data_IF_724955885830
#
_entry.id   IF_724955885830
#
_cell.length_a   1.000
_cell.length_b   1.000
_cell.length_c   1.000
_cell.angle_alpha   90.00
_cell.angle_beta   90.00
_cell.angle_gamma   90.00
#
_symmetry.space_group_name_H-M   'P 1'
#
loop_
_entity.id
_entity.type
_entity.pdbx_description
1 polymer ?
#
# COMPACT_ATOMS: atom_id res chain seq x y z
N UNK A 1 2.85 4.27 -27.11
CA UNK A 1 1.44 4.17 -28.18
C UNK A 1 0.48 4.35 -27.29
N UNK A 2 -0.85 4.59 -28.13
CA UNK A 2 -1.97 4.45 -27.84
C UNK A 2 -2.93 3.14 -27.72
N UNK A 3 -3.43 2.50 -26.85
CA UNK A 3 -4.33 1.88 -26.62
C UNK A 3 -5.51 1.68 -27.76
N UNK A 4 -5.58 0.74 -28.28
CA UNK A 4 -7.34 0.45 -29.65
C UNK A 4 -8.49 0.16 -28.69
N UNK A 5 -9.73 0.80 -29.01
CA UNK A 5 -10.72 0.46 -28.44
C UNK A 5 -11.12 -1.00 -28.44
N UNK A 6 -10.34 -2.15 -29.18
CA UNK A 6 -10.69 -3.16 -29.42
C UNK A 6 -9.70 -3.91 -28.04
N UNK A 7 -8.50 -3.46 -28.22
CA UNK A 7 -7.80 -4.05 -26.99
C UNK A 7 -8.18 -3.17 -25.96
N UNK A 8 -8.57 -2.69 -25.12
CA UNK A 8 -9.12 -2.14 -23.93
C UNK A 8 -10.38 -3.21 -23.91
N UNK A 9 -11.56 -3.39 -24.90
CA UNK A 9 -12.41 -4.38 -24.62
C UNK A 9 -11.75 -5.53 -24.33
N UNK A 10 -11.09 -5.69 -24.91
CA UNK A 10 -10.23 -7.73 -24.68
C UNK A 10 -9.08 -6.94 -23.06
N UNK A 11 -8.51 -6.17 -23.10
CA UNK A 11 -8.37 -6.22 -21.43
C UNK A 11 -9.48 -6.13 -20.23
N UNK A 12 -10.59 -5.01 -20.58
CA UNK A 12 -11.37 -5.23 -19.60
C UNK A 12 -12.20 -6.50 -19.16
N UNK A 13 -12.29 -7.18 -20.38
CA UNK A 13 -12.58 -8.69 -20.04
C UNK A 13 -12.00 -9.52 -19.84
N UNK A 14 -10.29 -8.93 -19.84
CA UNK A 14 -9.68 -10.11 -19.26
C UNK A 14 -9.41 -10.20 -17.60
N UNK A 15 -9.59 -8.74 -17.40
CA UNK A 15 -9.17 -8.44 -15.98
C UNK A 15 -10.47 -9.32 -15.12
N UNK A 16 -11.50 -9.80 -15.74
CA UNK A 16 -12.84 -10.03 -15.05
C UNK A 16 -12.50 -12.04 -15.09
N UNK A 17 -12.33 -12.41 -16.54
CA UNK A 17 -12.42 -13.20 -16.11
C UNK A 17 -10.69 -14.54 -16.03
N UNK A 18 -10.44 -13.78 -16.56
CA UNK A 18 -8.69 -14.67 -16.34
C UNK A 18 -8.34 -15.13 -17.66
N UNK A 19 -9.42 -15.11 -18.93
CA UNK A 19 -9.41 -15.87 -20.25
C UNK A 19 -9.13 -15.32 -21.06
N UNK A 20 -7.83 -15.69 -21.37
CA UNK A 20 -7.53 -14.79 -22.74
C UNK A 20 -8.42 -14.84 -24.11
N UNK A 21 -8.66 -16.25 -24.28
CA UNK A 21 -9.68 -16.53 -25.55
C UNK A 21 -10.97 -15.88 -26.05
N UNK A 22 -11.36 -16.03 -24.24
CA UNK A 22 -12.50 -15.83 -24.88
C UNK A 22 -12.99 -14.27 -24.46
N UNK A 23 -11.78 -13.36 -23.44
CA UNK A 23 -11.83 -12.16 -23.92
C UNK A 23 -11.35 -11.26 -25.17
N UNK A 24 -10.43 -12.60 -25.76
CA UNK A 24 -10.62 -12.03 -27.25
C UNK A 24 -11.97 -12.38 -28.04
N UNK A 25 -12.75 -13.32 -27.88
CA UNK A 25 -13.67 -13.54 -28.35
C UNK A 25 -14.79 -12.32 -28.23
N UNK A 26 -14.81 -12.14 -26.90
CA UNK A 26 -15.63 -11.21 -26.89
C UNK A 26 -15.25 -9.74 -27.25
N UNK A 27 -14.08 -9.48 -27.36
CA UNK A 27 -13.35 -8.06 -27.96
C UNK A 27 -13.24 -8.20 -29.63
N UNK A 28 -14.30 -9.18 -30.11
CA UNK A 28 -14.98 -9.12 -31.45
C UNK A 28 -13.05 -9.68 -32.25
N UNK A 29 -12.61 -10.66 -31.89
CA UNK A 29 -11.06 -10.90 -32.71
C UNK A 29 -11.60 -12.22 -33.53
N UNK A 30 -10.94 -12.25 -35.00
CA UNK A 30 -11.50 -13.18 -35.60
C UNK A 30 -10.51 -14.54 -35.56
N UNK A 31 -9.49 -14.25 -34.63
CA UNK A 31 -9.05 -15.75 -34.31
C UNK A 31 -8.57 -15.71 -32.52
N UNK A 32 -9.61 -16.03 -31.97
CA UNK A 32 -9.40 -15.61 -30.55
C UNK A 32 -8.29 -16.56 -29.51
N UNK A 33 -7.66 -17.99 -30.18
CA UNK A 33 -6.96 -18.60 -29.05
C UNK A 33 -5.70 -17.95 -29.73
N UNK A 34 -5.31 -17.45 -30.23
CA UNK A 34 -3.80 -16.56 -31.34
C UNK A 34 -4.02 -15.09 -30.67
N UNK A 35 -4.96 -14.23 -31.19
CA UNK A 35 -4.92 -13.03 -31.06
C UNK A 35 -5.27 -12.60 -29.02
N UNK A 36 -5.65 -13.76 -28.23
CA UNK A 36 -5.86 -13.77 -26.71
C UNK A 36 -4.10 -13.26 -26.47
N UNK A 37 -3.63 -14.62 -26.79
CA UNK A 37 -2.37 -15.09 -26.20
C UNK A 37 -1.23 -13.79 -26.76
N UNK A 38 -1.41 -13.48 -28.16
CA UNK A 38 -0.48 -11.96 -28.90
C UNK A 38 -0.72 -10.47 -28.77
N UNK A 39 -2.00 -10.80 -28.05
CA UNK A 39 -2.72 -9.39 -26.92
C UNK A 39 -2.01 -9.15 -25.37
N UNK A 40 -1.85 -10.37 -25.15
CA UNK A 40 -1.25 -10.52 -23.69
C UNK A 40 0.30 -9.81 -23.87
N UNK A 41 1.07 -9.96 -24.60
CA UNK A 41 2.33 -9.95 -25.00
C UNK A 41 2.78 -8.51 -25.42
N UNK A 42 1.43 -7.67 -25.97
CA UNK A 42 2.09 -6.17 -25.78
C UNK A 42 1.85 -5.49 -24.74
N UNK A 43 3.16 -5.16 -24.71
CA UNK A 43 3.53 -3.68 -23.75
C UNK A 43 2.44 -3.51 -23.45
N UNK A 44 1.64 -2.66 -24.16
CA UNK A 44 0.35 -1.52 -23.94
C UNK A 44 -0.70 -2.21 -23.63
N UNK A 45 -1.02 -3.37 -23.84
CA UNK A 45 -2.30 -4.28 -23.29
C UNK A 45 -1.55 -4.61 -21.74
N UNK A 46 -0.64 -5.07 -21.66
CA UNK A 46 -0.50 -5.26 -20.50
C UNK A 46 0.42 -4.00 -19.35
N UNK A 47 0.49 -2.76 -19.48
CA UNK A 47 0.64 -2.01 -18.93
C UNK A 47 -1.05 -1.44 -18.21
N UNK A 48 -1.52 -1.34 -19.71
CA UNK A 48 -3.41 -0.97 -19.17
C UNK A 48 -3.70 -2.35 -18.24
N UNK A 49 -3.66 -3.27 -18.16
CA UNK A 49 -4.22 -4.64 -17.64
C UNK A 49 -3.14 -4.13 -15.70
N UNK A 50 -2.49 -4.04 -15.87
CA UNK A 50 -1.55 -3.79 -14.87
C UNK A 50 -1.55 -2.39 -13.94
N UNK A 51 -2.19 -0.87 -14.65
CA UNK A 51 -2.81 -0.14 -14.01
C UNK A 51 -4.25 -0.15 -13.72
N UNK A 52 -4.99 -1.04 -14.61
CA UNK A 52 -6.72 -1.09 -14.20
C UNK A 52 -6.56 -1.88 -12.75
N UNK A 53 -5.40 -3.00 -12.56
CA UNK A 53 -5.46 -3.94 -11.52
C UNK A 53 -5.28 -3.12 -10.33
N UNK A 54 -4.40 -2.30 -10.12
CA UNK A 54 -3.80 -1.07 -9.46
C UNK A 54 -5.01 -0.52 -9.14
N UNK A 55 -5.42 -0.14 -9.97
CA UNK A 55 -6.68 0.92 -9.42
C UNK A 55 -7.79 0.36 -8.75
N UNK A 56 -8.03 -0.94 -9.43
CA UNK A 56 -9.11 -1.79 -8.70
C UNK A 56 -8.42 -2.22 -7.69
N UNK A 57 -7.60 -2.65 -6.92
CA UNK A 57 -6.68 -2.66 -5.93
C UNK A 57 -6.94 -1.85 -4.97
N UNK A 58 -6.64 -0.43 -5.24
CA UNK A 58 -6.94 0.67 -4.61
C UNK A 58 -8.00 1.09 -4.33
N UNK A 59 -9.32 0.81 -4.97
CA UNK A 59 -10.32 0.95 -4.76
C UNK A 59 -10.88 -0.03 -3.96
N UNK A 60 -10.33 -1.06 -3.72
CA UNK A 60 -10.81 -2.03 -2.86
C UNK A 60 -9.90 -2.13 -1.86
N UNK A 61 -8.95 -1.24 -1.22
CA UNK A 61 -8.38 -1.38 -0.18
C UNK A 61 -8.98 0.29 0.22
N UNK A 62 -8.73 0.00 1.28
CA UNK A 62 -9.01 1.81 1.96
C UNK A 62 -8.04 2.80 2.26
N UNK A 63 -7.89 3.50 1.77
CA UNK A 63 -6.78 3.96 1.59
C UNK A 63 -6.43 5.05 3.52
N UNK A 64 -5.26 5.11 3.51
CA UNK A 64 -5.09 5.82 4.77
C UNK A 64 -5.65 7.46 4.93
N UNK A 65 -6.18 8.01 4.05
CA UNK A 65 -6.79 9.05 4.19
C UNK A 65 -8.63 8.61 4.95
N UNK A 66 -9.31 7.51 3.59
CA UNK A 66 -10.21 7.03 4.24
C UNK A 66 -10.11 6.18 5.29
N UNK A 67 -9.20 5.55 6.13
CA UNK A 67 -9.26 5.36 7.14
C UNK A 67 -9.33 6.30 8.37
N UNK A 68 -8.53 7.09 7.89
CA UNK A 68 -8.86 8.43 9.13
C UNK A 68 -10.35 9.12 9.62
N UNK A 69 -10.18 9.42 7.90
CA UNK A 69 -12.03 9.83 7.51
C UNK A 69 -13.05 8.66 9.10
N UNK A 70 -13.13 7.65 8.66
CA UNK A 70 -13.72 7.06 9.25
C UNK A 70 -13.42 6.64 11.14
N UNK A 71 -12.44 6.83 11.10
CA UNK A 71 -12.08 6.45 12.71
C UNK A 71 -12.41 8.01 13.34
N UNK A 72 -12.45 9.13 12.10
CA UNK A 72 -12.63 10.95 12.74
C UNK A 72 -14.14 10.55 13.40
N UNK A 73 -14.89 9.95 12.22
CA UNK A 73 -16.74 9.64 12.34
C UNK A 73 -16.79 9.05 13.95
N UNK A 74 -16.34 7.48 13.69
CA UNK A 74 -16.21 6.94 14.55
C UNK A 74 -16.19 7.79 16.32
N UNK A 75 -14.95 8.32 16.35
CA UNK A 75 -14.86 9.05 17.14
C UNK A 75 -15.85 10.34 18.09
N UNK A 76 -16.41 11.09 16.77
CA UNK A 76 -17.13 11.99 17.15
C UNK A 76 -18.61 11.93 17.40
N UNK A 77 -18.64 10.62 17.12
CA UNK A 77 -20.15 9.55 16.92
C UNK A 77 -21.20 9.79 15.84
N UNK A 78 -20.54 10.20 14.71
CA UNK A 78 -21.50 10.37 13.77
C UNK A 78 -21.81 8.93 12.92
N UNK A 79 -20.99 7.65 13.24
CA UNK A 79 -21.19 6.57 12.81
C UNK A 79 -22.00 5.46 13.79
N UNK A 80 -23.34 5.38 13.24
CA UNK A 80 -24.13 4.42 13.94
C UNK A 80 -23.77 2.90 14.04
N UNK A 81 -23.92 1.85 14.94
CA UNK A 81 -24.01 0.73 14.79
C UNK A 81 -25.87 0.23 15.28
N UNK A 82 -25.79 -0.82 14.28
CA UNK A 82 -27.23 -1.67 14.44
C UNK A 82 -27.37 -2.22 16.05
N UNK A 83 -27.54 -2.28 17.02
CA UNK A 83 -27.88 -3.23 18.04
C UNK A 83 -28.85 -3.95 18.26
N UNK A 84 -29.38 -5.32 18.96
CA UNK A 84 -30.49 -6.22 18.75
C UNK A 84 -30.05 -5.57 20.51
N UNK A 85 -31.70 -5.39 20.84
CA UNK A 85 -31.86 -4.61 22.38
C UNK A 85 -33.56 -6.42 23.05
N UNK A 86 -32.94 -7.13 23.26
CA UNK A 86 -33.98 -7.91 24.19
C UNK A 86 -34.19 -6.91 25.44
N UNK A 87 -35.51 -6.94 25.39
CA UNK A 87 -36.29 -6.39 26.55
C UNK A 87 -37.74 -7.64 26.86
N UNK A 88 -38.27 -7.76 28.23
CA UNK A 88 -39.52 -8.65 28.45
C UNK A 88 -40.61 -8.41 28.05
N UNK A 89 -40.33 -7.98 26.75
CA UNK A 89 -41.85 -7.85 26.00
C UNK A 89 -41.36 -8.21 24.29
N UNK A 90 -40.13 -8.54 24.07
CA UNK A 90 -39.63 -9.19 22.70
C UNK A 90 -37.88 -8.70 22.61
N UNK A 91 -37.79 -8.35 21.08
CA UNK A 91 -36.68 -8.13 20.74
C UNK A 91 -36.57 -7.21 19.71
N UNK A 92 -35.96 -5.86 19.36
CA UNK A 92 -36.03 -4.64 19.07
C UNK A 92 -34.36 -4.59 18.46
N UNK A 93 -34.78 -4.02 16.89
CA UNK A 93 -33.42 -2.99 16.41
C UNK A 93 -32.88 -1.80 16.99
N UNK A 94 -32.26 -1.20 17.52
CA UNK A 94 -31.74 -0.05 17.81
C UNK A 94 -30.46 0.32 17.13
N UNK A 95 -30.42 1.56 16.54
CA UNK A 95 -29.35 2.07 16.42
C UNK A 95 -28.81 3.38 17.17
N UNK A 96 -27.70 2.98 17.50
CA UNK A 96 -26.82 3.94 18.26
C UNK A 96 -25.50 3.70 17.98
N UNK A 97 -24.47 5.64 18.38
CA UNK A 97 -23.25 5.50 18.27
C UNK A 97 -22.85 4.45 18.88
N UNK A 98 -21.35 4.27 18.38
CA UNK A 98 -20.26 3.39 18.88
C UNK A 98 -19.57 4.02 20.11
N UNK A 99 -19.93 2.70 21.34
CA UNK A 99 -19.63 3.12 22.69
C UNK A 99 -17.90 3.83 23.01
N UNK A 100 -18.37 4.37 24.23
CA UNK A 100 -17.00 5.05 24.67
C UNK A 100 -15.39 4.48 24.45
N UNK A 101 -16.08 3.60 24.62
CA UNK A 101 -14.88 2.17 24.69
C UNK A 101 -14.04 2.46 23.01
N UNK A 102 -14.79 1.87 22.17
CA UNK A 102 -14.42 2.25 20.72
C UNK A 102 -14.38 3.26 20.59
N UNK A 103 -14.97 4.39 20.57
CA UNK A 103 -14.51 5.97 20.06
C UNK A 103 -13.34 6.66 20.85
N UNK A 104 -13.22 5.87 22.36
CA UNK A 104 -11.75 6.45 22.61
C UNK A 104 -10.17 5.32 22.02
N UNK A 105 -11.06 4.46 21.48
CA UNK A 105 -9.80 3.16 20.71
C UNK A 105 -9.76 4.18 19.25
N UNK A 106 -10.32 4.84 18.96
CA UNK A 106 -10.49 5.55 17.44
C UNK A 106 -9.72 6.83 18.15
N UNK A 107 -9.61 7.29 18.64
CA UNK A 107 -9.30 8.58 19.06
C UNK A 107 -7.27 8.30 19.45
N UNK A 108 -7.37 7.15 19.97
CA UNK A 108 -5.84 6.54 20.32
C UNK A 108 -5.17 6.59 19.60
N UNK A 109 -5.94 5.55 18.02
CA UNK A 109 -4.91 5.51 16.92
C UNK A 109 -5.03 7.06 15.87
N UNK A 110 -6.06 7.69 15.87
CA UNK A 110 -5.75 8.85 15.64
C UNK A 110 -4.41 9.74 16.28
N UNK A 111 -4.68 9.97 17.46
CA UNK A 111 -2.98 9.98 18.19
C UNK A 111 -1.71 9.97 17.96
N UNK A 112 -1.87 8.35 18.33
CA UNK A 112 -0.44 7.73 17.49
C UNK A 112 0.20 8.26 16.37
N UNK A 113 -0.57 8.86 15.62
CA UNK A 113 -0.39 9.10 14.02
C UNK A 113 -0.01 10.53 13.93
N UNK A 114 -0.46 11.38 14.77
CA UNK A 114 -0.24 12.67 14.82
C UNK A 114 -0.27 13.18 16.71
N UNK A 115 0.31 12.64 17.27
CA UNK A 115 0.68 12.62 18.25
C UNK A 115 0.06 14.87 18.73
N UNK A 116 -0.48 14.58 20.12
CA UNK A 116 -0.35 16.35 20.28
C UNK A 116 1.24 16.86 20.48
N UNK A 117 1.36 17.88 19.99
CA UNK A 117 2.46 18.52 20.52
C UNK A 117 2.58 18.93 21.83
N UNK A 118 3.36 18.00 22.54
CA UNK A 118 3.86 18.11 24.05
C UNK A 118 5.22 18.09 23.96
N UNK A 119 5.32 18.88 25.11
CA UNK A 119 7.34 19.64 24.87
C UNK A 119 7.84 17.75 25.11
N UNK A 120 7.20 17.06 25.99
CA UNK A 120 8.28 15.28 26.40
C UNK A 120 7.76 14.86 24.18
N UNK A 121 6.74 14.78 23.30
CA UNK A 121 6.77 14.31 22.77
C UNK A 121 7.78 14.75 21.11
N UNK A 122 7.89 16.06 21.54
CA UNK A 122 9.20 17.07 20.95
C UNK A 122 10.48 16.46 20.91
N UNK A 123 11.24 16.65 22.42
CA UNK A 123 11.90 15.86 23.26
C UNK A 123 12.62 14.85 22.63
N UNK A 124 11.46 13.79 22.33
CA UNK A 124 11.82 12.44 22.25
C UNK A 124 11.70 12.28 20.53
N UNK A 125 10.96 12.99 20.05
CA UNK A 125 11.35 13.44 18.05
C UNK A 125 12.49 14.00 18.32
N UNK A 126 13.41 14.64 18.36
CA UNK A 126 14.47 15.56 18.35
C UNK A 126 15.74 14.63 19.10
N UNK A 127 15.35 13.42 20.38
CA UNK A 127 16.22 12.54 20.33
C UNK A 127 16.79 11.62 19.36
N UNK A 128 15.22 11.02 18.45
CA UNK A 128 15.57 10.10 17.58
C UNK A 128 16.16 10.59 16.38
N UNK A 129 15.94 11.83 16.37
CA UNK A 129 16.42 12.40 14.92
C UNK A 129 18.11 12.30 15.46
N UNK A 130 18.49 12.75 16.26
CA UNK A 130 19.68 12.86 16.75
C UNK A 130 20.32 11.59 17.09
N UNK A 131 19.91 10.58 17.23
CA UNK A 131 20.24 8.94 17.13
C UNK A 131 20.35 8.66 15.76
N UNK A 132 19.48 9.23 14.90
CA UNK A 132 19.52 8.56 13.21
C UNK A 132 20.39 9.65 13.08
N UNK A 133 20.74 10.53 12.85
CA UNK A 133 22.12 11.14 12.33
C UNK A 133 23.08 10.32 12.75
N UNK A 134 23.65 10.34 13.93
CA UNK A 134 24.53 9.46 14.86
C UNK A 134 24.81 8.26 13.88
N UNK A 135 23.60 7.24 14.02
CA UNK A 135 23.81 5.93 13.58
C UNK A 135 24.36 6.52 11.86
N UNK A 136 23.75 6.84 10.85
CA UNK A 136 24.35 7.22 9.80
C UNK A 136 25.52 8.02 9.42
N UNK A 137 25.80 8.84 10.60
CA UNK A 137 27.22 9.20 10.78
C UNK A 137 28.49 7.43 10.90
N UNK A 138 28.07 7.07 11.97
CA UNK A 138 28.78 5.80 12.08
C UNK A 138 28.86 5.08 10.71
N UNK A 139 27.48 4.92 10.49
CA UNK A 139 27.60 3.56 9.44
C UNK A 139 27.84 4.08 7.99
N UNK A 140 28.49 5.47 7.80
CA UNK A 140 29.12 6.35 7.06
C UNK A 140 30.72 6.08 6.88
N UNK A 141 30.90 6.16 8.21
CA UNK A 141 32.73 5.92 8.54
C UNK A 141 32.67 4.76 8.62
N UNK A 142 31.96 3.74 8.73
CA UNK A 142 32.30 2.32 8.82
C UNK A 142 32.71 1.92 7.24
N UNK A 143 31.65 2.15 6.31
CA UNK A 143 32.13 1.93 5.16
C UNK A 143 33.39 2.76 4.26
N UNK A 144 33.84 3.61 4.66
CA UNK A 144 34.92 4.43 4.26
C UNK A 144 36.07 3.37 5.13
N UNK A 145 36.13 2.99 6.10
CA UNK A 145 37.10 2.48 6.92
C UNK A 145 37.20 0.69 6.34
N UNK A 146 36.08 0.30 5.53
CA UNK A 146 35.95 -0.55 5.19
C UNK A 146 36.50 -0.70 3.40
N UNK A 147 36.11 1.08 2.91
CA UNK A 147 37.30 0.61 1.28
C UNK A 147 38.46 0.68 1.89
N UNK A 148 38.98 1.44 2.67
CA UNK A 148 40.53 1.65 2.97
C UNK A 148 41.23 0.50 3.47
N UNK A 149 40.42 -0.26 3.83
CA UNK A 149 41.03 -1.56 4.73
C UNK A 149 41.30 -2.80 2.97
N UNK A 150 40.83 -2.27 1.74
CA UNK A 150 40.91 -3.23 1.09
C UNK A 150 41.98 -2.73 -0.15
N UNK A 151 42.97 -1.96 0.28
CA UNK A 151 43.87 -0.86 -0.47
C UNK A 151 45.60 -2.78 0.12
N UNK A 152 45.67 -3.36 -0.18
CA UNK A 152 46.41 -4.07 -0.13
C UNK A 152 47.83 -3.98 -0.79
N UNK A 153 48.88 -3.40 -0.17
CA UNK A 153 49.94 -3.35 -0.67
C UNK A 153 50.98 -4.78 -1.15
N UNK A 154 50.98 -4.82 -2.52
CA UNK A 154 51.88 -5.98 -2.80
C UNK A 154 53.35 -5.36 -2.61
N UNK A 155 54.06 -5.23 -1.24
CA UNK A 155 55.59 -5.57 -1.38
C UNK A 155 56.35 -6.48 -2.41
N UNK A 156 56.38 -6.76 -3.69
CA UNK A 156 57.29 -7.51 -4.15
C UNK A 156 58.85 -7.43 -3.94
N UNK A 157 58.83 -8.31 -3.24
CA UNK A 157 60.74 -8.59 -2.53
C UNK A 157 60.95 -9.78 -3.48
N UNK A 158 60.86 -9.96 -4.47
CA UNK A 158 61.77 -11.17 -5.23
C UNK A 158 63.13 -10.61 -5.02
N UNK A 159 64.22 -11.55 -4.56
CA UNK A 159 65.37 -11.34 -4.92
C UNK A 159 65.73 -11.96 -6.53
N UNK A 160 66.44 -11.22 -7.07
CA UNK A 160 67.26 -11.79 -7.76
C UNK A 160 68.39 -12.07 -7.36
N UNK A 161 68.71 -13.18 -7.67
CA UNK A 161 70.19 -14.02 -7.72
C UNK A 161 71.73 -13.21 -8.40
#
# INVERSE_FOLDING_TARGET
MKLSEKQKRFADEYIKTGNATQSAKVAGYKQPHVQGSQNLEKLSVKTYIDEKLEQLASERIMSAQQALELLTKIAKGEEKETVIVGTPDGVYESKKEADLKTRIAAVKEILKRYPTENPLTQAQIRKLEAEADIREAQAAEAKNMTDSSSEVMIVDDIPED
#
